data_IF_308111699478
#
_entry.id   IF_308111699478
#
_cell.length_a   1.000
_cell.length_b   1.000
_cell.length_c   1.000
_cell.angle_alpha   90.00
_cell.angle_beta   90.00
_cell.angle_gamma   90.00
#
_symmetry.space_group_name_H-M   'P 1'
#
loop_
_entity.id
_entity.type
_entity.pdbx_description
1 polymer ?
#
# COMPACT_ATOMS: atom_id res chain seq x y z
N UNK A 1 -18.26 -47.94 -28.91
CA UNK A 1 -18.48 -48.00 -27.27
C UNK A 1 -17.36 -47.68 -26.99
N UNK A 2 -15.92 -48.27 -27.31
CA UNK A 2 -14.70 -47.52 -26.48
C UNK A 2 -14.41 -45.87 -26.64
N UNK A 3 -14.83 -45.35 -27.66
CA UNK A 3 -14.43 -44.26 -27.92
C UNK A 3 -15.03 -42.59 -27.67
N UNK A 4 -16.23 -43.62 -26.86
CA UNK A 4 -16.58 -42.42 -26.16
C UNK A 4 -16.74 -42.56 -24.53
N UNK A 5 -15.52 -43.46 -23.95
CA UNK A 5 -15.17 -43.66 -22.59
C UNK A 5 -13.74 -43.24 -22.38
N UNK A 6 -13.22 -42.91 -23.70
CA UNK A 6 -12.20 -42.30 -23.59
C UNK A 6 -11.97 -40.82 -23.90
N UNK A 7 -13.40 -40.43 -24.22
CA UNK A 7 -13.69 -39.10 -24.76
C UNK A 7 -13.69 -38.08 -23.41
N UNK A 8 -14.52 -38.84 -22.17
CA UNK A 8 -14.90 -38.67 -21.18
C UNK A 8 -13.59 -38.19 -20.07
N UNK A 9 -12.69 -39.59 -20.08
CA UNK A 9 -11.51 -39.96 -18.79
C UNK A 9 -10.57 -38.50 -19.52
N UNK A 10 -10.57 -38.17 -20.91
CA UNK A 10 -9.63 -36.80 -21.39
C UNK A 10 -10.24 -35.75 -20.78
N UNK A 11 -11.66 -35.48 -21.19
CA UNK A 11 -11.98 -34.13 -20.29
C UNK A 11 -12.60 -34.41 -18.61
N UNK A 12 -11.98 -35.43 -17.82
CA UNK A 12 -11.92 -35.05 -16.46
C UNK A 12 -10.59 -34.81 -16.29
N UNK A 13 -9.34 -35.45 -16.78
CA UNK A 13 -8.30 -35.32 -16.60
C UNK A 13 -8.05 -33.83 -16.66
N UNK A 14 -8.31 -33.32 -17.85
CA UNK A 14 -8.45 -31.68 -18.22
C UNK A 14 -8.81 -30.92 -17.21
N UNK A 15 -9.79 -30.98 -16.61
CA UNK A 15 -10.87 -29.82 -15.81
C UNK A 15 -10.36 -30.47 -14.29
N UNK A 16 -9.45 -31.67 -13.88
CA UNK A 16 -8.84 -31.48 -12.21
C UNK A 16 -7.34 -30.99 -12.78
N UNK A 17 -6.77 -30.82 -13.92
CA UNK A 17 -5.57 -29.87 -13.96
C UNK A 17 -6.16 -28.31 -13.99
N UNK A 18 -7.51 -27.97 -14.84
CA UNK A 18 -7.74 -26.67 -14.58
C UNK A 18 -7.91 -26.25 -13.50
N UNK A 19 -9.04 -26.81 -12.85
CA UNK A 19 -9.04 -26.68 -11.19
C UNK A 19 -7.54 -26.72 -10.34
N UNK A 20 -6.84 -27.66 -10.82
CA UNK A 20 -5.80 -27.34 -9.84
C UNK A 20 -4.56 -26.29 -9.59
N UNK A 21 -4.57 -25.73 -11.64
CA UNK A 21 -4.05 -24.56 -11.69
C UNK A 21 -4.95 -23.60 -11.26
N UNK A 22 -5.88 -23.18 -11.22
CA UNK A 22 -6.62 -21.90 -10.57
C UNK A 22 -6.42 -22.23 -9.13
N UNK A 23 -6.57 -22.74 -8.28
CA UNK A 23 -6.59 -23.31 -7.25
C UNK A 23 -5.27 -22.58 -6.92
N UNK A 24 -3.98 -23.26 -7.29
CA UNK A 24 -2.56 -22.94 -7.03
C UNK A 24 -2.32 -21.15 -7.89
N UNK A 25 -3.02 -20.81 -8.69
CA UNK A 25 -2.89 -19.03 -9.06
C UNK A 25 -3.49 -18.18 -8.21
N UNK A 26 -4.71 -18.82 -7.36
CA UNK A 26 -5.18 -18.02 -6.01
C UNK A 26 -4.64 -18.22 -5.20
N UNK A 27 -3.48 -19.39 -4.92
CA UNK A 27 -2.73 -19.32 -3.78
C UNK A 27 -1.37 -18.42 -3.71
N UNK A 28 -0.81 -18.55 -5.35
CA UNK A 28 0.30 -17.42 -5.49
C UNK A 28 -0.61 -15.90 -5.12
N UNK A 29 -1.52 -15.63 -5.52
CA UNK A 29 -2.30 -14.20 -5.29
C UNK A 29 -2.23 -13.63 -3.50
N UNK A 30 -2.66 -15.02 -3.38
CA UNK A 30 -2.49 -15.03 -1.56
C UNK A 30 -1.30 -14.98 -0.47
N UNK A 31 -0.29 -14.82 -1.13
CA UNK A 31 1.36 -14.71 -0.85
C UNK A 31 2.02 -13.05 -0.91
N UNK A 32 1.26 -12.21 -1.58
CA UNK A 32 1.44 -11.55 -1.94
C UNK A 32 1.35 -10.29 -0.54
N UNK A 33 1.26 -11.06 0.82
CA UNK A 33 1.02 -10.30 2.02
C UNK A 33 1.67 -9.40 2.46
N UNK A 34 3.12 -8.99 2.12
CA UNK A 34 3.98 -8.03 2.26
C UNK A 34 4.13 -7.78 0.68
N UNK A 35 3.45 -6.16 0.21
CA UNK A 35 4.43 -5.72 -0.10
C UNK A 35 5.11 -3.74 -0.12
N UNK A 36 5.21 -3.07 -0.60
CA UNK A 36 5.70 -1.76 -0.03
C UNK A 36 4.07 -0.92 -0.48
N UNK A 37 4.06 -0.50 0.68
CA UNK A 37 2.90 0.31 0.95
C UNK A 37 3.21 1.61 1.44
N UNK A 38 3.21 2.87 0.74
CA UNK A 38 3.64 3.92 1.13
C UNK A 38 4.19 5.06 0.14
N UNK A 39 4.78 6.08 0.10
CA UNK A 39 5.23 7.03 -0.69
C UNK A 39 7.10 6.37 -0.96
N UNK A 40 7.28 5.73 0.05
CA UNK A 40 8.57 5.83 -0.46
C UNK A 40 9.24 4.37 0.12
N UNK A 41 7.94 3.17 -0.03
CA UNK A 41 8.31 1.74 -0.19
C UNK A 41 8.40 0.73 1.42
N UNK A 42 7.69 1.80 2.65
CA UNK A 42 7.55 1.25 3.95
C UNK A 42 7.10 -0.34 3.53
N UNK A 43 7.38 -0.86 4.53
CA UNK A 43 6.56 -2.29 4.83
C UNK A 43 5.04 -2.16 5.19
N UNK A 44 3.96 -3.16 4.62
CA UNK A 44 2.63 -2.96 4.76
C UNK A 44 2.07 -4.64 4.89
N UNK A 45 1.75 -4.78 6.02
CA UNK A 45 1.00 -5.85 6.60
C UNK A 45 -0.91 -5.79 5.56
N UNK A 46 -1.13 -7.15 5.51
CA UNK A 46 -2.17 -7.46 4.87
C UNK A 46 -3.47 -7.31 6.01
N UNK A 47 -3.60 -7.42 7.05
CA UNK A 47 -4.17 -7.45 7.92
C UNK A 47 -4.52 -6.07 9.11
N UNK A 48 -2.92 -5.28 9.31
CA UNK A 48 -2.79 -4.28 9.74
C UNK A 48 -1.71 -3.80 9.66
N UNK A 49 -1.35 -2.31 9.50
CA UNK A 49 -0.55 -1.87 9.05
C UNK A 49 0.13 -0.15 10.12
N UNK A 50 0.58 -0.25 10.57
CA UNK A 50 1.07 0.93 11.51
C UNK A 50 2.25 1.37 11.47
N UNK A 51 3.33 1.75 10.00
CA UNK A 51 4.56 2.16 10.06
C UNK A 51 4.80 3.74 9.68
N UNK A 52 5.69 4.60 10.53
CA UNK A 52 6.88 5.77 10.24
C UNK A 52 7.73 5.33 9.39
N UNK A 53 7.95 6.42 8.06
CA UNK A 53 9.66 6.66 7.86
C UNK A 53 10.06 8.01 7.46
N UNK A 54 11.07 8.01 6.78
CA UNK A 54 11.40 9.54 6.61
C UNK A 54 11.27 9.47 5.24
N UNK A 55 10.56 10.94 4.60
CA UNK A 55 10.54 10.29 3.27
C UNK A 55 12.10 11.14 2.50
N UNK A 56 12.51 11.91 3.43
CA UNK A 56 13.68 12.52 2.88
C UNK A 56 14.21 13.86 3.97
N UNK A 57 15.49 14.18 3.82
CA UNK A 57 16.37 15.36 4.84
C UNK A 57 16.76 15.77 3.89
N UNK A 58 16.72 17.23 4.11
CA UNK A 58 18.21 18.09 3.07
C UNK A 58 18.82 19.06 4.43
N UNK A 59 19.97 19.69 3.46
CA UNK A 59 20.65 19.41 4.70
C UNK A 59 20.45 21.23 5.10
N UNK A 60 19.57 21.87 4.95
CA UNK A 60 18.62 22.94 5.96
C UNK A 60 18.87 22.92 7.47
N UNK A 61 18.91 23.63 8.58
CA UNK A 61 19.44 23.31 9.98
C UNK A 61 17.51 23.25 10.79
N UNK A 62 17.27 21.98 11.49
CA UNK A 62 16.31 21.63 12.06
C UNK A 62 15.69 23.31 12.85
N UNK A 63 14.11 22.90 12.03
CA UNK A 63 13.23 23.92 12.20
C UNK A 63 12.43 24.19 13.29
N UNK A 64 11.87 24.93 13.97
CA UNK A 64 10.65 24.61 14.83
C UNK A 64 9.27 24.71 14.42
N UNK A 65 9.31 24.72 13.27
CA UNK A 65 8.00 24.62 12.84
C UNK A 65 8.14 23.36 12.16
N UNK A 66 6.33 22.85 11.99
CA UNK A 66 5.98 21.63 12.19
C UNK A 66 4.35 21.56 11.11
N UNK A 67 4.43 21.19 10.51
CA UNK A 67 3.05 21.05 9.70
C UNK A 67 2.89 19.79 8.70
N UNK A 68 1.68 19.09 8.65
CA UNK A 68 0.75 18.20 8.32
C UNK A 68 -0.25 18.17 7.54
N UNK A 69 0.02 16.99 6.38
CA UNK A 69 -1.50 16.84 6.05
C UNK A 69 -1.65 15.36 5.21
N UNK A 70 -2.92 15.41 5.38
CA UNK A 70 -3.34 13.98 5.77
C UNK A 70 -4.42 13.42 4.25
N UNK A 71 -3.66 12.31 3.85
CA UNK A 71 -5.23 11.66 3.14
C UNK A 71 -5.88 10.32 3.37
N UNK A 72 -7.05 10.22 3.67
CA UNK A 72 -7.82 8.40 3.82
C UNK A 72 -8.49 8.14 2.65
N UNK A 73 -8.19 6.78 2.76
CA UNK A 73 -8.76 5.88 1.97
C UNK A 73 -9.95 5.01 2.25
N UNK A 74 -10.98 4.74 1.83
CA UNK A 74 -11.81 3.94 2.01
C UNK A 74 -12.20 2.90 0.96
N UNK A 75 -11.94 1.35 1.51
CA UNK A 75 -12.50 0.41 0.11
C UNK A 75 -11.72 0.94 -0.90
N UNK A 76 -12.43 1.65 -2.06
CA UNK A 76 -12.14 1.72 -3.73
C UNK A 76 -11.92 3.69 -3.77
N UNK A 77 -12.05 4.41 -2.58
CA UNK A 77 -12.15 6.10 -2.68
C UNK A 77 -11.02 6.23 -1.65
N UNK A 78 -10.55 7.01 -2.27
CA UNK A 78 -9.28 7.91 -1.51
C UNK A 78 -9.59 9.31 -1.85
N UNK A 79 -9.74 10.11 -0.51
CA UNK A 79 -9.58 11.44 -0.59
C UNK A 79 -8.61 12.15 0.23
N UNK A 80 -8.59 13.42 -0.33
CA UNK A 80 -7.58 14.31 0.93
C UNK A 80 -6.25 14.50 0.25
N UNK A 81 -5.03 15.22 0.55
CA UNK A 81 -4.07 15.66 -0.21
C UNK A 81 -3.27 15.49 1.37
N UNK A 82 -2.18 14.61 0.89
CA UNK A 82 -1.06 14.22 1.66
C UNK A 82 0.56 14.22 1.20
N UNK A 83 0.17 15.38 -0.08
CA UNK A 83 1.62 15.82 -0.54
C UNK A 83 2.72 17.21 1.05
N UNK A 84 3.87 17.21 0.47
CA UNK A 84 4.77 17.69 1.62
C UNK A 84 4.00 19.18 1.09
N UNK A 85 3.45 19.93 -0.34
CA UNK A 85 3.13 21.25 -0.63
C UNK A 85 2.28 21.86 0.43
N UNK A 86 1.18 20.61 0.51
CA UNK A 86 0.30 21.09 1.53
C UNK A 86 0.65 20.60 2.95
N UNK A 87 1.76 20.12 3.26
CA UNK A 87 1.68 19.96 4.93
C UNK A 87 2.78 21.14 4.71
N UNK A 88 3.50 21.60 4.32
CA UNK A 88 4.75 22.95 4.85
C UNK A 88 3.73 24.30 4.10
N UNK A 89 2.72 24.13 3.56
CA UNK A 89 1.40 25.69 3.87
C UNK A 89 0.85 25.17 4.98
N UNK A 90 0.57 24.14 5.79
CA UNK A 90 -0.13 24.38 6.47
C UNK A 90 0.77 24.46 7.99
N UNK A 91 1.85 24.11 7.79
CA UNK A 91 2.84 24.68 9.26
C UNK A 91 3.61 26.01 8.69
N UNK A 92 3.35 26.21 7.43
CA UNK A 92 3.98 27.81 7.20
C UNK A 92 5.32 27.47 7.10
N UNK A 93 6.07 26.96 6.79
CA UNK A 93 7.05 26.51 6.09
C UNK A 93 7.51 27.02 4.82
N UNK A 94 8.91 27.66 5.05
CA UNK A 94 9.64 28.23 3.98
C UNK A 94 10.47 26.98 3.27
N UNK A 95 11.55 26.79 4.07
CA UNK A 95 12.61 26.04 4.03
C UNK A 95 12.32 24.78 5.41
N UNK A 96 12.18 23.97 4.33
CA UNK A 96 12.13 22.29 4.93
C UNK A 96 13.43 21.63 5.66
N UNK A 97 13.37 21.20 6.14
CA UNK A 97 14.57 20.24 7.20
C UNK A 97 14.19 18.99 6.72
N UNK A 98 13.26 18.50 7.44
CA UNK A 98 13.23 16.59 6.84
C UNK A 98 11.53 16.70 6.89
N UNK A 99 11.48 15.32 5.84
CA UNK A 99 10.08 15.07 6.20
C UNK A 99 9.69 13.10 6.28
N UNK A 100 8.75 13.35 7.04
CA UNK A 100 8.23 12.16 8.00
C UNK A 100 6.78 11.80 7.03
N UNK A 101 6.75 10.53 7.44
CA UNK A 101 5.57 9.81 7.08
C UNK A 101 5.09 8.56 7.96
N UNK A 102 3.58 8.70 8.31
CA UNK A 102 2.75 8.03 8.89
C UNK A 102 2.05 7.44 8.28
N UNK A 103 1.43 6.03 7.95
CA UNK A 103 0.92 5.11 7.41
C UNK A 103 0.01 3.87 8.55
N UNK A 104 -1.24 4.06 8.77
CA UNK A 104 -2.03 3.41 9.26
C UNK A 104 -3.00 2.71 8.75
N UNK A 105 -3.02 1.20 8.20
CA UNK A 105 -4.05 0.56 7.47
C UNK A 105 -4.61 -0.51 8.65
N UNK A 106 -5.83 -0.48 7.67
CA UNK A 106 -6.37 -2.05 8.38
C UNK A 106 -7.27 -2.68 7.40
N UNK A 107 -7.28 -4.12 7.42
CA UNK A 107 -7.69 -5.07 6.32
C UNK A 107 -7.38 -4.67 5.32
N UNK A 108 -6.64 -3.89 4.35
CA UNK A 108 -6.80 -2.84 3.07
C UNK A 108 -8.32 -2.45 2.45
N UNK A 109 -8.85 -2.31 3.76
CA UNK A 109 -10.22 -1.55 3.30
C UNK A 109 -10.16 0.33 4.34
N UNK A 110 -9.30 0.40 4.97
CA UNK A 110 -9.14 1.52 5.50
C UNK A 110 -7.61 1.95 5.21
N UNK A 111 -7.45 2.59 5.04
CA UNK A 111 -6.32 3.52 5.13
C UNK A 111 -6.08 4.99 5.55
N UNK A 112 -5.10 5.47 6.26
CA UNK A 112 -4.42 6.92 6.31
C UNK A 112 -3.29 7.01 6.39
N UNK A 113 -2.71 8.05 5.53
CA UNK A 113 -1.74 8.79 5.36
C UNK A 113 -1.22 9.72 5.52
N UNK A 114 -0.79 10.23 6.71
CA UNK A 114 -0.15 11.84 6.96
C UNK A 114 1.59 11.69 7.01
N UNK A 115 1.65 13.28 5.89
CA UNK A 115 2.68 13.14 5.89
C UNK A 115 3.20 14.42 6.65
N UNK A 116 4.60 14.64 7.68
CA UNK A 116 5.04 15.48 8.70
C UNK A 116 5.81 16.35 8.05
N UNK A 117 6.10 17.49 7.71
CA UNK A 117 7.34 18.37 7.37
C UNK A 117 7.46 19.40 8.41
N UNK A 118 9.27 19.37 8.74
CA UNK A 118 9.66 19.93 9.69
C UNK A 118 10.81 21.08 9.46
N UNK A 119 10.27 22.53 9.64
CA UNK A 119 11.54 23.30 8.89
C UNK A 119 11.37 24.51 9.82
N UNK A 120 11.55 25.79 8.80
CA UNK A 120 11.56 27.60 9.34
C UNK A 120 9.90 27.74 8.18
#
# INVERSE_FOLDING_TARGET
MAGSQRNINKRKGYMKRVVLCSFAAGLVALTGCVGPMGPVGGVGGLVYTDVSGPVGATSNTAGTKMGQATSTGIICVATGDSSIKAAAANGGITKISHVDYHTTSVLGLWAKTTVTVYGE
#
